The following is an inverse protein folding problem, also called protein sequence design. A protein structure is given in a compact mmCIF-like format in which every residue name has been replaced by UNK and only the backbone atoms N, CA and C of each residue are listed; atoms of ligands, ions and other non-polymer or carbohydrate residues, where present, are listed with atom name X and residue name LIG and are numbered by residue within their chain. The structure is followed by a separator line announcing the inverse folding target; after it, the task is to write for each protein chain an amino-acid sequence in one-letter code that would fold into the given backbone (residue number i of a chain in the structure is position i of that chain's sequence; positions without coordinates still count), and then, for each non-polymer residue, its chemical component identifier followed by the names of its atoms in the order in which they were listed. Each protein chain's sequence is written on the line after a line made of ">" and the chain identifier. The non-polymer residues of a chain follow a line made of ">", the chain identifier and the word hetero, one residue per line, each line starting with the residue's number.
data_IF_096379483025
#
_entry.id   IF_096379483025
#
_cell.length_a   1.000
_cell.length_b   1.000
_cell.length_c   1.000
_cell.angle_alpha   90.00
_cell.angle_beta   90.00
_cell.angle_gamma   90.00
#
_symmetry.space_group_name_H-M   'P 1'
#
loop_
_entity.id
_entity.type
_entity.pdbx_description
1 polymer ?
#
# COMPACT_ATOMS: atom_id res chain seq x y z
N UNK A 1 63.14 -3.40 29.67
CA UNK A 1 63.45 -2.10 28.75
C UNK A 1 63.28 -2.14 27.51
N UNK A 2 61.69 -1.89 27.36
CA UNK A 2 61.63 -0.67 25.36
C UNK A 2 60.78 -2.07 25.06
N UNK A 3 59.89 -1.84 23.93
CA UNK A 3 59.03 -0.54 23.80
C UNK A 3 58.61 -1.23 22.19
N UNK A 4 57.17 -0.95 22.28
CA UNK A 4 56.20 -2.01 21.27
C UNK A 4 55.04 -1.77 20.95
N UNK A 5 54.00 -0.54 21.35
CA UNK A 5 53.22 -0.79 21.39
C UNK A 5 52.31 -0.46 19.99
N UNK A 6 51.45 -1.71 19.60
CA UNK A 6 50.65 -0.99 18.41
C UNK A 6 48.99 -0.92 18.62
N UNK A 7 48.78 0.69 19.22
CA UNK A 7 47.11 0.97 19.07
C UNK A 7 46.53 0.07 18.44
N UNK A 8 45.65 -0.53 18.37
CA UNK A 8 44.46 -0.48 17.43
C UNK A 8 43.03 0.09 18.93
N UNK A 9 42.52 1.06 18.50
CA UNK A 9 41.81 1.76 18.80
C UNK A 9 40.29 1.77 18.45
N UNK A 10 39.26 0.67 19.11
CA UNK A 10 37.96 0.63 18.94
C UNK A 10 37.07 0.19 20.26
N UNK A 11 36.01 1.05 20.80
CA UNK A 11 35.08 0.18 21.62
C UNK A 11 34.34 -0.71 21.27
N UNK A 12 34.67 -1.65 21.90
CA UNK A 12 33.42 -3.17 21.74
C UNK A 12 32.08 -2.60 21.63
N UNK A 13 31.64 -2.65 20.33
CA UNK A 13 30.40 -2.50 20.36
C UNK A 13 29.47 -3.41 21.00
N UNK A 14 29.01 -2.92 21.85
CA UNK A 14 27.58 -4.34 22.63
C UNK A 14 26.59 -4.73 21.72
N UNK A 15 26.59 -6.05 21.01
CA UNK A 15 25.53 -6.38 20.91
C UNK A 15 24.40 -6.20 20.14
N UNK A 16 24.75 -5.34 18.86
CA UNK A 16 23.45 -4.83 17.88
C UNK A 16 22.85 -5.57 16.95
N UNK A 17 22.20 -6.94 17.64
CA UNK A 17 21.42 -7.50 17.22
C UNK A 17 20.23 -7.82 17.81
N UNK A 18 19.32 -6.65 17.73
CA UNK A 18 18.21 -6.30 18.32
C UNK A 18 17.48 -6.21 16.58
N UNK A 19 17.30 -7.50 16.59
CA UNK A 19 16.04 -7.55 14.76
C UNK A 19 14.88 -6.47 15.69
N UNK A 20 15.23 -5.35 15.02
CA UNK A 20 13.81 -4.35 14.98
C UNK A 20 13.19 -5.12 13.63
N UNK A 21 12.26 -5.52 14.00
CA UNK A 21 11.16 -6.34 13.42
C UNK A 21 10.31 -4.92 13.22
N UNK A 22 10.49 -4.05 12.17
CA UNK A 22 10.18 -2.71 11.90
C UNK A 22 8.92 -3.47 11.68
N UNK A 23 8.08 -3.50 12.69
CA UNK A 23 6.39 -3.21 12.23
C UNK A 23 6.25 -2.05 11.22
N UNK A 24 6.28 -2.32 10.42
CA UNK A 24 5.73 -0.97 9.35
C UNK A 24 3.96 -0.76 9.95
N UNK A 25 4.05 0.25 10.50
CA UNK A 25 3.15 0.78 11.04
C UNK A 25 2.06 1.24 9.64
N UNK A 26 0.79 0.69 9.58
CA UNK A 26 0.18 0.55 8.21
C UNK A 26 -0.02 2.43 8.29
N UNK A 27 1.07 3.14 8.14
CA UNK A 27 0.95 4.61 8.06
C UNK A 27 -0.26 4.84 7.28
N UNK A 28 -1.46 5.01 7.43
CA UNK A 28 -2.81 5.68 6.65
C UNK A 28 -1.88 6.68 5.40
N UNK A 29 -1.90 6.04 4.03
CA UNK A 29 -0.64 7.28 3.01
C UNK A 29 -1.93 8.33 3.43
N UNK A 30 -2.05 9.16 3.84
CA UNK A 30 -2.97 10.55 3.59
C UNK A 30 -2.50 10.80 2.61
N UNK A 31 -2.97 10.93 1.88
CA UNK A 31 -3.22 11.34 0.29
C UNK A 31 -3.34 13.22 0.63
N UNK A 32 -2.42 13.88 0.69
CA UNK A 32 -2.14 15.08 0.46
C UNK A 32 -2.93 16.23 0.08
N UNK A 33 -3.82 16.80 0.45
CA UNK A 33 -5.11 17.66 0.02
C UNK A 33 -3.69 18.77 -0.74
N UNK A 34 -4.61 18.48 -2.46
CA UNK A 34 -4.22 19.85 -3.22
C UNK A 34 -6.00 20.23 -3.35
N UNK A 35 -5.82 21.12 -3.41
CA UNK A 35 -7.28 22.11 -4.30
C UNK A 35 -6.62 21.86 -5.52
N UNK A 36 -7.10 21.24 -5.87
CA UNK A 36 -6.81 21.25 -7.99
C UNK A 36 -7.96 21.42 -8.13
N UNK A 37 -8.19 22.49 -9.17
CA UNK A 37 -9.24 22.98 -10.10
C UNK A 37 -8.85 22.15 -11.47
N UNK A 38 -8.57 20.98 -11.12
CA UNK A 38 -7.94 19.86 -12.46
C UNK A 38 -8.64 18.81 -12.42
N UNK A 39 -9.36 18.47 -13.04
CA UNK A 39 -9.44 16.88 -13.52
C UNK A 39 -8.54 15.39 -13.02
N UNK A 40 -9.05 15.32 -12.01
CA UNK A 40 -8.06 14.12 -11.50
C UNK A 40 -8.49 12.86 -12.37
N UNK A 41 -7.27 12.87 -13.13
CA UNK A 41 -6.74 12.17 -14.12
C UNK A 41 -6.21 10.86 -13.71
N UNK A 42 -7.33 10.16 -12.56
CA UNK A 42 -7.22 8.86 -11.96
C UNK A 42 -7.33 7.77 -12.80
N UNK A 43 -6.30 7.28 -13.62
CA UNK A 43 -6.28 6.35 -14.62
C UNK A 43 -6.10 4.88 -14.10
N UNK A 44 -6.78 4.49 -14.43
CA UNK A 44 -7.63 2.94 -13.61
C UNK A 44 -8.40 2.98 -11.85
N UNK A 45 -7.85 1.67 -11.65
CA UNK A 45 -8.70 1.14 -10.50
C UNK A 45 -8.20 1.97 -8.83
N UNK A 46 -9.50 2.26 -8.44
CA UNK A 46 -9.21 2.79 -7.04
C UNK A 46 -10.23 2.61 -5.72
N UNK A 47 -9.95 3.32 -4.79
CA UNK A 47 -10.80 3.14 -3.36
C UNK A 47 -11.61 4.59 -3.56
N UNK A 48 -12.68 4.66 -3.10
CA UNK A 48 -13.01 6.05 -2.35
C UNK A 48 -12.76 6.62 -1.77
N UNK A 49 -13.09 7.64 -1.41
CA UNK A 49 -12.36 8.31 -0.33
C UNK A 49 -13.39 8.20 0.65
N UNK A 50 -14.45 8.16 0.76
CA UNK A 50 -15.52 7.26 2.16
C UNK A 50 -15.26 5.67 2.00
N UNK A 51 -14.49 5.20 1.23
CA UNK A 51 -14.13 4.24 1.65
C UNK A 51 -14.91 3.22 0.74
N UNK A 52 -16.26 3.48 0.20
CA UNK A 52 -17.37 2.41 -0.31
C UNK A 52 -17.54 2.00 -1.15
N UNK A 53 -16.32 2.79 -2.50
CA UNK A 53 -16.06 1.91 -3.81
C UNK A 53 -15.02 1.52 -4.04
N UNK A 54 -14.80 0.34 -4.82
CA UNK A 54 -13.88 0.33 -5.66
C UNK A 54 -14.42 1.50 -6.86
N UNK A 55 -13.31 2.23 -7.71
CA UNK A 55 -13.68 3.17 -8.87
C UNK A 55 -12.81 2.56 -10.10
N UNK A 56 -13.28 2.95 -10.94
CA UNK A 56 -12.35 2.74 -12.42
C UNK A 56 -12.51 4.18 -12.90
N UNK A 57 -11.26 4.64 -13.39
CA UNK A 57 -11.40 6.53 -13.84
C UNK A 57 -11.99 7.29 -12.93
N UNK A 58 -12.17 7.54 -11.49
CA UNK A 58 -12.84 7.90 -10.59
C UNK A 58 -13.90 7.57 -10.58
N UNK A 59 -14.91 6.52 -11.32
CA UNK A 59 -16.25 6.38 -11.19
C UNK A 59 -16.91 5.25 -10.68
N UNK A 60 -17.78 5.36 -9.90
CA UNK A 60 -17.96 4.14 -8.97
C UNK A 60 -18.34 2.52 -9.71
N UNK A 61 -17.42 1.57 -9.33
CA UNK A 61 -18.05 0.53 -10.18
C UNK A 61 -18.56 -0.36 -9.43
N UNK A 62 -18.05 -0.86 -8.36
CA UNK A 62 -18.26 -1.73 -7.06
C UNK A 62 -18.53 -1.00 -5.73
N UNK A 63 -19.71 -1.28 -5.50
CA UNK A 63 -20.36 -1.03 -3.99
C UNK A 63 -19.46 -2.30 -2.97
N UNK A 64 -18.75 -1.60 -1.58
CA UNK A 64 -18.09 -2.68 -0.93
C UNK A 64 -19.53 -3.10 0.26
N UNK A 65 -19.30 -3.25 0.79
CA UNK A 65 -20.22 -3.91 2.32
C UNK A 65 -19.54 -3.27 3.34
N UNK A 66 -20.77 -3.13 4.68
CA UNK A 66 -19.89 -2.60 5.63
C UNK A 66 -18.76 -3.39 6.14
N UNK A 67 -18.33 -4.13 6.50
CA UNK A 67 -18.04 -5.66 6.35
C UNK A 67 -17.06 -5.85 5.83
N UNK A 68 -16.61 -5.17 4.72
CA UNK A 68 -16.03 -5.66 3.48
C UNK A 68 -14.85 -3.79 3.15
N UNK A 69 -15.37 -3.16 3.88
CA UNK A 69 -14.76 -1.70 4.04
C UNK A 69 -13.48 -1.79 4.31
N UNK A 70 -12.39 -1.15 3.80
CA UNK A 70 -10.51 -1.27 3.78
C UNK A 70 -10.28 -0.56 4.92
N UNK A 71 -9.52 -1.22 5.48
CA UNK A 71 -8.44 -0.86 6.62
C UNK A 71 -7.42 -0.82 5.66
N UNK A 72 -6.54 -1.33 5.09
CA UNK A 72 -5.88 -0.96 3.67
C UNK A 72 -6.10 -1.84 2.67
N UNK A 73 -5.48 -1.17 1.57
CA UNK A 73 -5.91 -1.37 -0.47
C UNK A 73 -4.40 -1.25 -1.06
N UNK A 74 -4.41 -1.57 -1.87
CA UNK A 74 -3.51 -1.90 -2.95
C UNK A 74 -4.67 -2.51 -4.29
N UNK A 75 -3.45 -1.59 -5.67
CA UNK A 75 -3.81 -1.60 -6.39
C UNK A 75 -2.40 -2.37 -7.67
N UNK A 76 -3.11 -3.19 -8.22
CA UNK A 76 -1.78 -3.88 -9.25
C UNK A 76 -2.81 -4.04 -10.67
N UNK A 77 -2.76 -3.06 -11.65
CA UNK A 77 -3.53 -3.41 -12.97
C UNK A 77 -5.10 -3.30 -12.69
N UNK A 78 -5.31 -4.48 -13.05
CA UNK A 78 -6.87 -4.34 -13.01
C UNK A 78 -7.34 -5.58 -11.80
N UNK A 79 -5.96 -5.29 -10.74
CA UNK A 79 -6.73 -6.23 -9.22
C UNK A 79 -6.23 -5.17 -8.40
N UNK A 80 -7.52 -5.62 -7.23
CA UNK A 80 -7.36 -4.66 -6.11
C UNK A 80 -7.13 -5.40 -5.31
N UNK A 81 -6.36 -4.81 -4.21
CA UNK A 81 -6.64 -6.16 -2.87
C UNK A 81 -6.71 -4.97 -1.82
N UNK A 82 -8.02 -5.68 -0.63
CA UNK A 82 -8.68 -4.91 0.25
C UNK A 82 -7.91 -5.71 1.38
N UNK A 83 -7.67 -5.23 2.74
CA UNK A 83 -7.47 -5.68 3.95
C UNK A 83 -8.28 -4.81 4.98
N UNK A 84 -9.09 -5.99 5.27
CA UNK A 84 -10.59 -5.46 6.02
C UNK A 84 -10.07 -5.37 7.51
N UNK A 85 -10.62 -4.37 8.42
CA UNK A 85 -10.35 -4.71 10.09
C UNK A 85 -10.69 -5.63 10.56
N UNK A 86 -11.08 -6.46 10.07
CA UNK A 86 -11.90 -8.21 10.67
C UNK A 86 -10.20 -8.92 10.19
N UNK A 87 -8.80 -8.79 9.98
CA UNK A 87 -8.11 -9.59 9.09
C UNK A 87 -8.39 -10.41 7.91
N UNK A 88 -9.70 -10.07 7.77
CA UNK A 88 -9.96 -10.83 6.15
C UNK A 88 -9.18 -10.25 5.21
N UNK A 89 -8.34 -10.39 4.08
CA UNK A 89 -8.23 -10.31 2.96
C UNK A 89 -8.65 -10.44 1.55
N UNK A 90 -9.72 -9.16 0.88
CA UNK A 90 -10.04 -9.57 -0.65
C UNK A 90 -9.26 -9.19 -1.62
N UNK A 91 -9.33 -9.88 -2.57
CA UNK A 91 -8.70 -10.25 -4.17
C UNK A 91 -9.41 -9.99 -4.85
N UNK A 92 -9.80 -8.89 -5.90
CA UNK A 92 -10.93 -9.03 -7.10
C UNK A 92 -9.76 -8.59 -8.15
N UNK A 93 -9.92 -9.39 -9.46
CA UNK A 93 -9.19 -8.99 -10.57
C UNK A 93 -10.28 -9.13 -11.69
N UNK A 94 -10.35 -7.92 -11.69
CA UNK A 94 -11.60 -7.26 -13.37
C UNK A 94 -10.78 -8.13 -14.66
N UNK A 95 -11.63 -8.46 -15.53
CA UNK A 95 -11.18 -9.19 -17.13
C UNK A 95 -12.01 -7.71 -17.51
N UNK A 96 -11.13 -7.58 -18.65
CA UNK A 96 -11.40 -6.51 -19.65
C UNK A 96 -12.57 -7.29 -20.77
N UNK A 97 -13.94 -6.84 -20.52
CA UNK A 97 -14.74 -7.48 -21.54
C UNK A 97 -14.28 -6.74 -23.05
N UNK A 98 -13.55 -7.39 -24.14
CA UNK A 98 -13.21 -7.39 -24.79
C UNK A 98 -14.22 -7.91 -25.92
N UNK A 99 -15.16 -7.38 -26.40
CA UNK A 99 -16.26 -7.75 -27.20
C UNK A 99 -15.21 -8.61 -28.13
N UNK A 100 -15.79 -9.80 -27.99
CA UNK A 100 -15.01 -10.84 -29.34
C UNK A 100 -15.13 -10.18 -30.51
N UNK A 101 -14.68 -9.34 -30.82
CA UNK A 101 -14.40 -8.89 -32.86
C UNK A 101 -14.28 -10.31 -33.34
N UNK A 102 -15.81 -10.53 -33.79
CA UNK A 102 -15.25 -11.82 -34.84
C UNK A 102 -14.12 -10.98 -35.88
N UNK A 103 -13.08 -12.07 -36.48
CA UNK A 103 -12.32 -11.55 -37.82
C UNK A 103 -12.41 -12.84 -38.66
#
# INVERSE_FOLDING_TARGET
>A
MDSGAISLQGPLDPIRATESITTRSSESFSSQILADNGQDRRSGYGISKDRCWITLHGKNLFWLTADSRPASSAVSGSTVVIGCVSGKVIILRFCEDKPALWS
#
